data_IF_620239449366
#
_entry.id   IF_620239449366
#
_cell.length_a   1.000
_cell.length_b   1.000
_cell.length_c   1.000
_cell.angle_alpha   90.00
_cell.angle_beta   90.00
_cell.angle_gamma   90.00
#
_symmetry.space_group_name_H-M   'P 1'
#
loop_
_entity.id
_entity.type
_entity.pdbx_description
1 polymer ?
#
# COMPACT_ATOMS: atom_id res chain seq x y z
N UNK A 1 -16.05 23.80 -13.17
CA UNK A 1 -16.36 22.93 -12.73
C UNK A 1 -15.36 21.44 -12.51
N UNK A 2 -15.60 20.56 -11.60
CA UNK A 2 -14.60 19.41 -11.57
C UNK A 2 -15.17 18.34 -11.68
N UNK A 3 -14.30 17.35 -11.95
CA UNK A 3 -14.91 15.75 -11.71
C UNK A 3 -15.39 15.22 -10.72
N UNK A 4 -14.83 15.84 -9.17
CA UNK A 4 -15.66 15.81 -7.90
C UNK A 4 -16.21 17.25 -7.64
N UNK A 5 -17.36 17.41 -6.57
CA UNK A 5 -17.63 18.54 -5.93
C UNK A 5 -18.44 19.19 -6.99
N UNK A 6 -19.29 20.62 -6.14
CA UNK A 6 -19.96 21.22 -7.22
C UNK A 6 -19.36 22.33 -7.31
N UNK A 7 -20.14 22.96 -8.56
CA UNK A 7 -19.36 23.96 -9.64
C UNK A 7 -19.09 25.32 -8.55
N UNK A 8 -18.15 26.60 -9.38
CA UNK A 8 -17.88 27.98 -9.06
C UNK A 8 -18.25 28.64 -10.21
N UNK A 9 -19.45 29.44 -9.56
CA UNK A 9 -19.67 30.70 -10.86
C UNK A 9 -19.33 32.14 -10.33
N UNK A 10 -19.13 32.87 -12.09
CA UNK A 10 -18.41 34.02 -11.40
C UNK A 10 -16.87 34.10 -11.99
N UNK A 11 -16.27 34.69 -12.95
CA UNK A 11 -15.09 35.31 -12.70
C UNK A 11 -14.12 35.30 -11.48
N UNK A 12 -14.89 36.49 -10.97
CA UNK A 12 -13.93 36.42 -9.85
C UNK A 12 -13.90 35.49 -8.68
N UNK A 13 -14.93 34.84 -8.53
CA UNK A 13 -15.06 33.41 -7.18
C UNK A 13 -14.18 32.63 -7.99
N UNK A 14 -14.13 32.22 -9.43
CA UNK A 14 -13.24 31.00 -10.47
C UNK A 14 -11.37 31.55 -9.95
N UNK A 15 -11.76 33.13 -10.04
CA UNK A 15 -9.95 33.44 -10.06
C UNK A 15 -9.41 33.11 -8.54
N UNK A 16 -10.33 33.18 -7.67
CA UNK A 16 -10.02 33.03 -6.06
C UNK A 16 -9.83 31.53 -5.70
N UNK A 17 -10.98 30.67 -5.79
CA UNK A 17 -10.74 29.79 -5.70
C UNK A 17 -9.42 29.23 -6.20
N UNK A 18 -9.19 29.34 -7.33
CA UNK A 18 -8.04 28.90 -8.38
C UNK A 18 -6.46 29.47 -7.22
N UNK A 19 -6.64 30.71 -6.95
CA UNK A 19 -5.49 31.16 -6.17
C UNK A 19 -5.38 30.89 -5.08
N UNK A 20 -6.07 29.97 -4.41
CA UNK A 20 -6.96 29.64 -3.31
C UNK A 20 -5.67 28.52 -3.21
N UNK A 21 -6.35 27.16 -3.97
CA UNK A 21 -5.55 26.06 -4.17
C UNK A 21 -4.23 26.24 -4.60
N UNK A 22 -3.84 26.95 -5.32
CA UNK A 22 -2.86 27.67 -5.88
C UNK A 22 -1.29 27.41 -4.81
N UNK A 23 -1.88 28.38 -3.67
CA UNK A 23 -1.47 28.77 -2.71
C UNK A 23 -1.18 27.74 -1.34
N UNK A 24 -2.33 27.01 -1.40
CA UNK A 24 -2.37 26.01 -0.23
C UNK A 24 -1.12 24.94 -0.89
N UNK A 25 -1.28 24.28 -2.57
CA UNK A 25 0.19 22.64 -2.63
C UNK A 25 1.08 24.15 -2.68
N UNK A 26 1.44 25.20 -2.98
CA UNK A 26 2.56 25.62 -2.93
C UNK A 26 3.63 25.62 -1.45
N UNK A 27 2.88 26.21 -0.30
CA UNK A 27 2.63 26.63 0.89
C UNK A 27 2.97 25.33 1.39
N UNK A 28 1.98 23.69 0.95
CA UNK A 28 2.79 22.50 1.63
C UNK A 28 3.92 22.38 1.50
N UNK A 29 4.52 22.49 -0.31
CA UNK A 29 5.54 22.23 -0.26
C UNK A 29 6.51 22.93 0.13
N UNK A 30 6.63 24.48 0.31
CA UNK A 30 7.77 24.84 0.68
C UNK A 30 8.45 25.23 2.32
N UNK A 31 6.50 25.36 2.53
CA UNK A 31 6.89 25.47 4.18
C UNK A 31 7.39 24.13 5.08
N UNK A 32 7.07 23.22 3.93
CA UNK A 32 7.62 21.44 4.46
C UNK A 32 9.39 21.17 4.17
N UNK A 33 9.64 22.15 3.43
CA UNK A 33 10.85 22.10 3.00
C UNK A 33 11.47 23.42 3.75
N UNK A 34 11.05 24.17 4.11
CA UNK A 34 11.57 25.00 4.60
C UNK A 34 11.99 24.70 6.44
N UNK A 35 11.24 23.85 6.77
CA UNK A 35 11.02 23.00 8.12
C UNK A 35 11.97 21.81 8.24
N UNK A 36 12.14 21.56 7.21
CA UNK A 36 13.10 20.15 7.00
C UNK A 36 14.87 21.01 7.04
N UNK A 37 14.85 22.16 6.04
CA UNK A 37 16.28 22.78 6.32
C UNK A 37 16.87 23.48 7.63
N UNK A 38 15.44 23.57 8.74
CA UNK A 38 15.46 24.16 9.56
C UNK A 38 15.93 22.91 10.90
N UNK A 39 16.06 22.18 10.12
CA UNK A 39 16.09 20.29 11.06
C UNK A 39 15.41 19.48 11.74
N UNK A 40 13.74 19.88 11.25
CA UNK A 40 12.60 19.22 11.55
C UNK A 40 12.57 18.17 11.15
N UNK A 41 12.51 16.83 11.97
CA UNK A 41 11.40 15.67 11.25
C UNK A 41 10.46 15.44 10.38
N UNK A 42 10.09 14.38 9.69
CA UNK A 42 9.03 14.55 9.06
C UNK A 42 7.54 14.14 10.20
N UNK A 43 7.51 14.03 11.38
CA UNK A 43 6.51 13.97 12.24
C UNK A 43 6.74 15.74 12.86
N UNK A 44 7.89 16.13 13.44
CA UNK A 44 7.86 17.24 13.63
C UNK A 44 7.53 18.33 12.83
N UNK A 45 7.71 18.46 11.83
CA UNK A 45 7.06 19.35 10.67
C UNK A 45 5.59 19.19 10.83
N UNK A 46 5.01 17.90 10.45
CA UNK A 46 3.31 17.70 10.82
C UNK A 46 2.82 18.05 11.96
N UNK A 47 3.89 18.05 13.46
CA UNK A 47 2.64 18.72 14.03
C UNK A 47 3.14 19.93 14.71
N UNK A 48 3.74 20.85 13.99
CA UNK A 48 3.83 21.79 13.67
C UNK A 48 3.84 23.02 12.46
N UNK A 49 2.90 22.08 11.88
CA UNK A 49 2.44 23.35 10.48
C UNK A 49 1.45 23.62 10.62
N UNK A 50 1.56 24.73 10.40
CA UNK A 50 0.13 25.91 10.62
C UNK A 50 -0.05 26.57 9.43
N UNK A 51 -1.05 26.38 8.67
CA UNK A 51 -1.92 27.68 7.56
C UNK A 51 -2.41 28.49 7.80
N UNK A 52 -1.81 29.48 7.16
CA UNK A 52 -2.21 31.31 7.30
C UNK A 52 -3.33 31.15 7.32
N UNK A 53 -4.27 32.12 7.73
CA UNK A 53 -5.73 31.70 7.93
C UNK A 53 -6.70 31.99 6.84
N UNK A 54 -5.93 33.09 5.53
CA UNK A 54 -6.53 33.05 3.85
C UNK A 54 -6.71 32.09 3.11
N UNK A 55 -5.55 30.79 3.43
CA UNK A 55 -6.22 29.19 3.46
C UNK A 55 -7.13 28.23 3.90
N UNK A 56 -6.51 28.72 5.18
CA UNK A 56 -7.09 28.14 6.59
C UNK A 56 -8.86 27.79 6.66
N UNK A 57 -9.48 29.52 6.53
CA UNK A 57 -10.30 29.94 6.91
C UNK A 57 -11.70 29.15 5.40
N UNK A 58 -11.18 28.89 4.13
CA UNK A 58 -11.63 28.48 2.88
C UNK A 58 -12.33 27.22 3.04
N UNK A 59 -13.46 26.70 2.85
CA UNK A 59 -13.64 25.29 2.72
C UNK A 59 -13.21 24.66 1.71
N UNK A 60 -12.93 25.04 0.87
CA UNK A 60 -12.34 24.32 -0.79
C UNK A 60 -10.78 23.85 -0.13
N UNK A 61 -10.11 24.26 0.49
CA UNK A 61 -9.19 23.69 1.37
C UNK A 61 -8.78 23.20 2.37
N UNK A 62 -10.41 22.73 3.33
CA UNK A 62 -10.26 21.81 4.39
C UNK A 62 -9.72 20.45 3.84
N UNK A 63 -9.31 19.94 4.66
CA UNK A 63 -8.48 18.71 4.61
C UNK A 63 -9.46 17.29 4.65
N UNK A 64 -10.56 17.37 3.86
CA UNK A 64 -12.10 16.45 3.88
C UNK A 64 -11.39 15.10 3.37
N UNK A 65 -10.68 14.95 2.21
CA UNK A 65 -10.09 13.70 1.47
C UNK A 65 -8.84 13.53 1.98
N UNK A 66 -7.73 14.68 1.68
CA UNK A 66 -6.24 14.88 2.08
C UNK A 66 -6.69 15.17 3.33
N UNK A 67 -5.07 15.21 4.33
CA UNK A 67 -5.16 16.47 5.60
C UNK A 67 -3.62 16.91 5.42
N UNK A 68 -3.59 18.02 5.65
CA UNK A 68 -2.11 18.74 6.00
C UNK A 68 -1.23 17.57 6.10
N UNK A 69 -1.60 17.36 7.96
CA UNK A 69 -0.74 16.49 8.63
C UNK A 69 -0.21 15.28 8.05
N UNK A 70 -1.11 14.62 6.77
CA UNK A 70 -0.18 13.38 6.13
C UNK A 70 0.68 13.88 4.77
N UNK A 71 0.03 15.28 4.14
CA UNK A 71 0.48 15.81 2.76
C UNK A 71 1.54 16.46 3.30
N UNK A 72 2.22 16.68 4.21
CA UNK A 72 3.47 17.07 4.83
C UNK A 72 4.47 16.24 5.09
N UNK A 73 4.25 15.25 5.81
CA UNK A 73 4.71 14.55 5.95
C UNK A 73 5.39 13.12 4.03
N UNK A 74 3.96 13.54 3.50
CA UNK A 74 4.57 12.66 2.22
C UNK A 74 5.66 13.51 1.52
N UNK A 75 5.43 14.80 1.90
CA UNK A 75 6.11 15.90 1.20
C UNK A 75 7.68 16.08 1.44
N UNK A 76 7.96 15.98 2.83
CA UNK A 76 9.23 15.25 3.67
C UNK A 76 9.78 14.38 2.89
N UNK A 77 8.96 13.08 2.35
CA UNK A 77 9.25 11.28 2.39
C UNK A 77 9.77 11.68 0.45
N UNK A 78 8.63 12.76 0.10
CA UNK A 78 9.41 12.90 -1.64
C UNK A 78 10.61 13.55 -1.61
N UNK A 79 11.26 14.26 -0.70
CA UNK A 79 12.32 14.93 -0.76
C UNK A 79 13.45 14.12 -0.10
N UNK A 80 13.53 13.59 0.76
CA UNK A 80 14.82 13.36 2.06
C UNK A 80 14.35 11.95 1.82
N UNK A 81 13.22 10.99 1.86
CA UNK A 81 12.71 9.64 1.63
C UNK A 81 12.44 9.79 3.51
N UNK A 82 12.29 8.28 3.67
CA UNK A 82 11.66 7.78 5.28
C UNK A 82 12.16 7.93 6.20
N UNK A 83 14.06 8.00 6.29
CA UNK A 83 14.73 7.80 7.26
C UNK A 83 15.07 9.68 7.84
N UNK A 84 14.98 9.54 8.98
CA UNK A 84 14.52 10.93 9.69
C UNK A 84 16.30 11.47 10.24
N UNK A 85 16.98 10.86 9.70
CA UNK A 85 18.62 11.38 10.27
C UNK A 85 18.94 10.97 11.64
N UNK A 86 18.19 10.69 12.01
CA UNK A 86 18.69 9.85 13.75
C UNK A 86 19.33 8.37 13.40
N UNK A 87 20.03 7.76 13.43
CA UNK A 87 21.19 6.58 13.35
C UNK A 87 19.71 5.56 14.38
N UNK A 88 19.55 6.26 16.03
CA UNK A 88 18.54 5.14 16.15
C UNK A 88 17.39 4.60 15.46
N UNK A 89 17.13 4.79 14.60
CA UNK A 89 16.01 4.71 13.75
C UNK A 89 16.05 4.09 12.53
N UNK A 90 17.40 3.87 12.11
CA UNK A 90 17.65 3.40 10.68
C UNK A 90 18.07 1.72 10.70
N UNK A 91 18.22 1.47 12.00
CA UNK A 91 17.57 -0.26 11.83
C UNK A 91 17.14 -0.58 12.73
N UNK A 92 15.49 -0.29 12.98
CA UNK A 92 14.61 -0.65 14.02
C UNK A 92 13.97 -2.10 14.34
N UNK A 93 13.93 -2.63 15.40
CA UNK A 93 13.19 -3.87 15.07
C UNK A 93 12.38 -3.73 15.11
N UNK A 94 11.29 -4.86 14.07
CA UNK A 94 9.96 -5.31 13.69
C UNK A 94 9.30 -4.91 14.62
N UNK A 95 7.87 -4.39 14.26
CA UNK A 95 7.08 -4.01 15.27
C UNK A 95 6.47 -4.60 16.70
N UNK A 96 6.91 -6.12 15.90
CA UNK A 96 6.11 -7.06 16.89
C UNK A 96 7.42 -7.03 18.06
N UNK A 97 8.36 -7.47 17.86
CA UNK A 97 9.76 -7.65 18.84
C UNK A 97 10.09 -6.74 19.38
N UNK A 98 9.53 -5.47 18.93
CA UNK A 98 10.13 -3.98 19.71
C UNK A 98 8.77 -3.95 20.79
N UNK A 99 7.59 -4.05 20.35
CA UNK A 99 6.66 -4.08 21.75
C UNK A 99 6.95 -5.14 22.41
N UNK A 100 7.18 -6.26 22.21
CA UNK A 100 7.62 -7.20 23.53
C UNK A 100 8.33 -6.60 24.72
N UNK A 101 9.93 -5.94 23.67
CA UNK A 101 10.73 -4.75 24.83
C UNK A 101 10.33 -3.93 25.55
N UNK A 102 9.15 -3.12 24.91
CA UNK A 102 8.38 -1.72 25.16
C UNK A 102 7.51 -2.05 26.49
N UNK A 103 6.93 -3.24 26.14
CA UNK A 103 6.24 -3.58 27.52
C UNK A 103 7.03 -4.23 28.55
N UNK A 104 8.20 -4.98 28.45
CA UNK A 104 8.78 -5.16 29.76
C UNK A 104 9.60 -4.17 29.86
N UNK A 105 9.70 -3.06 29.54
CA UNK A 105 10.22 -1.80 30.07
C UNK A 105 9.72 -1.10 31.08
N UNK A 106 8.49 -0.40 30.38
CA UNK A 106 7.38 -0.37 30.82
C UNK A 106 6.46 -0.89 32.27
N UNK A 107 7.12 -1.89 32.30
CA UNK A 107 6.65 -2.95 34.08
C UNK A 107 5.20 -3.91 33.66
N UNK A 108 4.99 -4.08 32.70
CA UNK A 108 4.15 -4.84 31.83
C UNK A 108 2.38 -4.07 31.33
N UNK A 109 1.98 -5.37 30.64
CA UNK A 109 0.44 -5.11 30.24
C UNK A 109 -0.10 -3.77 31.02
N UNK A 110 -0.34 -4.39 32.03
CA UNK A 110 -0.99 -3.83 33.39
C UNK A 110 -0.90 -2.98 33.35
N UNK A 111 0.36 -2.52 33.30
CA UNK A 111 1.05 -1.01 34.15
C UNK A 111 0.75 0.19 33.26
N UNK A 112 0.81 -0.37 31.93
CA UNK A 112 0.98 0.27 30.69
C UNK A 112 -0.75 0.85 30.54
N UNK A 113 -1.43 -0.17 30.77
CA UNK A 113 -2.95 0.02 30.80
C UNK A 113 -3.49 0.92 31.32
N UNK A 114 -3.64 0.89 32.67
CA UNK A 114 -3.71 1.03 33.89
C UNK A 114 -3.44 3.02 33.36
N UNK A 115 -2.16 2.90 33.16
CA UNK A 115 -1.86 4.81 32.61
C UNK A 115 -2.50 5.28 31.50
N UNK A 116 -2.37 4.39 30.69
CA UNK A 116 -3.20 4.51 29.40
C UNK A 116 -4.53 4.90 29.34
N UNK A 117 -5.15 4.45 30.46
CA UNK A 117 -6.51 4.72 30.85
C UNK A 117 -6.61 5.93 31.50
N UNK A 118 -5.52 6.54 32.21
CA UNK A 118 -5.66 8.10 32.97
C UNK A 118 -5.19 8.68 32.02
N UNK A 119 -4.52 8.74 30.74
CA UNK A 119 -4.59 9.31 29.97
C UNK A 119 -5.73 9.21 28.73
N UNK A 120 -6.42 8.41 28.95
CA UNK A 120 -7.50 8.25 28.03
C UNK A 120 -8.59 8.99 28.09
N UNK A 121 -8.85 9.04 29.72
CA UNK A 121 -9.80 10.13 30.83
C UNK A 121 -9.33 11.33 30.32
N UNK A 122 -8.53 11.81 30.51
CA UNK A 122 -8.08 13.45 30.12
C UNK A 122 -8.13 13.48 28.51
N UNK A 123 -8.31 12.62 27.26
CA UNK A 123 -8.52 13.46 26.38
C UNK A 123 -7.49 13.10 25.44
N UNK A 124 -5.98 12.14 25.95
CA UNK A 124 -4.79 11.86 25.27
C UNK A 124 -5.09 10.73 24.53
N UNK A 125 -6.04 10.82 23.52
CA UNK A 125 -6.31 9.39 22.92
C UNK A 125 -5.66 9.44 21.88
N UNK A 126 -4.53 10.26 21.04
CA UNK A 126 -3.36 10.17 19.99
C UNK A 126 -2.59 9.06 21.17
N UNK A 127 -2.15 9.21 22.24
CA UNK A 127 -0.96 8.87 22.79
C UNK A 127 -1.28 7.38 23.63
N UNK A 128 -2.81 7.54 23.33
CA UNK A 128 -2.95 5.92 24.13
C UNK A 128 -3.46 5.09 22.88
N UNK A 129 -3.92 5.59 21.67
CA UNK A 129 -3.62 4.57 20.50
C UNK A 129 -2.10 4.15 20.29
N UNK A 130 -1.39 5.29 20.34
CA UNK A 130 0.05 5.02 20.15
C UNK A 130 0.87 3.83 21.06
N UNK A 131 0.50 4.01 22.49
CA UNK A 131 0.97 3.28 23.45
C UNK A 131 0.32 1.82 24.01
N UNK A 132 -0.98 1.51 23.59
CA UNK A 132 -2.03 0.55 23.60
C UNK A 132 -1.36 -0.44 22.67
N UNK A 133 -0.83 0.32 21.42
CA UNK A 133 -0.94 -0.55 19.89
C UNK A 133 0.56 -1.18 20.27
N UNK A 134 1.36 -1.05 21.67
CA UNK A 134 2.45 -1.85 22.14
C UNK A 134 2.02 -3.30 22.56
N UNK A 135 1.10 -2.96 23.35
CA UNK A 135 0.47 -3.93 23.92
C UNK A 135 0.12 -5.12 23.30
N UNK A 136 -0.82 -4.52 22.41
CA UNK A 136 -1.93 -5.06 21.10
C UNK A 136 -0.73 -5.80 20.70
N UNK A 137 0.16 -5.35 20.10
CA UNK A 137 1.36 -6.06 19.14
C UNK A 137 2.41 -7.06 19.99
N UNK A 138 2.60 -6.95 21.21
CA UNK A 138 3.27 -7.75 22.41
C UNK A 138 2.38 -9.05 22.84
N UNK A 139 0.76 -8.65 22.73
CA UNK A 139 0.06 -10.02 23.03
C UNK A 139 -1.43 -9.91 22.58
N UNK A 140 -1.28 -10.20 20.84
CA UNK A 140 -2.56 -10.15 20.39
C UNK A 140 -4.09 -10.44 20.31
N UNK A 141 -3.85 -11.35 21.78
CA UNK A 141 -5.06 -12.01 22.46
C UNK A 141 -5.73 -11.26 23.91
N UNK A 142 -4.62 -10.33 23.83
CA UNK A 142 -5.17 -9.23 25.08
C UNK A 142 -6.34 -7.88 24.89
N UNK A 143 -7.18 -8.66 25.17
CA UNK A 143 -8.70 -8.24 25.01
C UNK A 143 -8.75 -7.05 25.37
N UNK A 144 -8.60 -7.08 26.54
CA UNK A 144 -8.27 -5.72 27.24
C UNK A 144 -7.91 -4.29 26.71
N UNK A 145 -6.36 -4.52 26.24
CA UNK A 145 -5.90 -3.67 25.18
C UNK A 145 -6.26 -3.45 24.14
N UNK A 146 -6.55 -4.85 23.41
CA UNK A 146 -7.63 -4.07 21.63
C UNK A 146 -8.94 -3.31 22.19
N UNK A 147 -9.60 -3.73 23.03
CA UNK A 147 -10.38 -2.49 23.60
C UNK A 147 -10.17 -0.99 23.43
N UNK A 148 -9.26 -1.09 24.43
CA UNK A 148 -9.04 0.62 24.73
C UNK A 148 -8.11 1.15 23.89
N UNK A 149 -7.68 0.26 22.94
CA UNK A 149 -7.16 0.83 22.03
C UNK A 149 -8.08 1.71 20.81
N UNK A 150 -8.99 0.42 20.61
CA UNK A 150 -10.32 0.82 19.82
C UNK A 150 -10.89 1.78 20.32
N UNK A 151 -11.07 1.98 21.74
CA UNK A 151 -12.10 3.35 22.06
C UNK A 151 -11.70 4.59 21.53
N UNK A 152 -9.69 4.48 21.96
CA UNK A 152 -9.13 5.57 21.51
C UNK A 152 -9.42 5.68 20.00
N UNK A 153 -9.10 4.58 19.13
CA UNK A 153 -9.04 5.30 17.82
C UNK A 153 -10.84 5.64 17.65
N UNK A 154 -11.72 5.43 18.08
CA UNK A 154 -13.06 5.31 17.95
C UNK A 154 -13.05 7.32 18.21
N UNK A 155 -12.53 7.56 19.18
CA UNK A 155 -12.58 9.70 19.64
C UNK A 155 -11.85 9.75 18.55
N UNK A 156 -10.77 9.52 18.32
CA UNK A 156 -9.64 9.93 16.97
C UNK A 156 -10.51 10.21 15.72
N UNK A 157 -11.58 9.05 15.37
CA UNK A 157 -12.27 8.75 14.56
C UNK A 157 -13.43 9.93 14.31
N UNK A 158 -14.03 10.31 15.54
CA UNK A 158 -15.17 11.25 16.11
C UNK A 158 -14.22 12.42 15.29
N UNK A 159 -13.21 13.17 15.50
CA UNK A 159 -12.54 14.29 15.48
C UNK A 159 -12.28 14.30 14.71
N UNK A 160 -11.70 13.81 13.67
CA UNK A 160 -11.26 13.20 12.44
C UNK A 160 -12.20 13.97 11.26
N UNK A 161 -11.50 15.49 10.63
CA UNK A 161 -12.45 16.28 9.59
C UNK A 161 -12.03 15.39 8.73
N UNK A 162 -11.10 14.75 8.33
CA UNK A 162 -10.78 13.88 7.00
C UNK A 162 -11.38 12.65 6.90
N UNK A 163 -12.41 12.58 5.06
CA UNK A 163 -13.34 11.31 5.66
C UNK A 163 -12.64 9.80 5.76
N UNK A 164 -11.21 9.82 4.90
CA UNK A 164 -10.26 8.59 5.05
C UNK A 164 -10.20 8.59 6.32
N UNK A 165 -9.21 9.67 7.15
CA UNK A 165 -8.93 9.47 8.61
C UNK A 165 -9.84 8.34 9.35
N UNK A 166 -10.97 9.15 9.50
CA UNK A 166 -12.16 8.56 9.94
C UNK A 166 -12.29 7.34 9.40
N UNK A 167 -12.91 6.78 8.29
CA UNK A 167 -12.44 5.33 8.04
C UNK A 167 -11.50 4.78 8.22
N UNK A 168 -10.37 5.00 8.38
CA UNK A 168 -9.42 4.23 9.23
C UNK A 168 -9.11 4.24 10.45
N UNK A 169 -9.60 4.81 11.42
CA UNK A 169 -9.54 4.81 12.51
C UNK A 169 -11.01 4.08 13.07
N UNK A 170 -12.16 4.20 12.45
CA UNK A 170 -13.24 3.45 13.13
C UNK A 170 -13.02 1.55 12.63
N UNK A 171 -12.65 2.00 10.86
CA UNK A 171 -11.96 0.31 10.88
C UNK A 171 -11.29 -0.49 11.74
N UNK A 172 -10.38 0.36 11.77
CA UNK A 172 -9.08 -0.01 12.81
C UNK A 172 -9.69 -0.31 14.70
N UNK A 173 -10.20 0.41 14.94
CA UNK A 173 -11.41 0.05 16.15
C UNK A 173 -12.52 -0.98 15.93
N UNK A 174 -12.80 -1.34 15.25
CA UNK A 174 -13.79 -2.42 14.75
C UNK A 174 -13.13 -3.95 14.45
N UNK A 175 -12.13 -3.53 14.00
CA UNK A 175 -11.34 -4.86 13.54
C UNK A 175 -10.60 -5.40 14.54
N UNK A 176 -9.93 -4.32 15.74
CA UNK A 176 -9.65 -4.70 17.11
C UNK A 176 -10.34 -5.36 18.21
N UNK A 177 -11.74 -5.21 18.09
CA UNK A 177 -12.76 -5.34 18.76
C UNK A 177 -13.32 -6.77 18.22
N UNK A 178 -13.48 -7.17 17.02
CA UNK A 178 -14.08 -8.02 16.55
C UNK A 178 -13.14 -9.16 15.66
N UNK A 179 -12.02 -8.72 15.13
CA UNK A 179 -11.07 -9.10 14.53
C UNK A 179 -11.60 -9.21 12.82
N UNK A 180 -10.67 -9.57 11.87
CA UNK A 180 -10.63 -9.14 10.63
C UNK A 180 -11.80 -10.11 9.90
N UNK A 181 -12.83 -9.44 9.16
CA UNK A 181 -13.55 -10.43 8.96
C UNK A 181 -13.86 -10.68 7.49
N UNK A 182 -13.50 -11.82 7.56
CA UNK A 182 -13.01 -12.21 5.85
C UNK A 182 -14.79 -12.54 4.66
N UNK A 183 -14.56 -11.49 3.84
CA UNK A 183 -16.02 -11.59 2.78
C UNK A 183 -15.43 -11.53 1.19
N UNK A 184 -16.25 -11.43 0.45
CA UNK A 184 -15.82 -11.51 -0.64
C UNK A 184 -15.14 -10.68 -0.92
N UNK A 185 -14.01 -10.21 -1.74
CA UNK A 185 -12.72 -9.55 -2.32
C UNK A 185 -13.16 -8.93 -3.17
N UNK A 186 -12.63 -7.33 -3.55
CA UNK A 186 -13.14 -6.70 -5.15
C UNK A 186 -12.23 -7.27 -5.62
N UNK A 187 -12.93 -7.67 -6.86
CA UNK A 187 -11.95 -8.11 -7.97
C UNK A 187 -11.61 -6.61 -8.62
N UNK A 188 -10.33 -6.35 -8.60
CA UNK A 188 -9.55 -5.01 -8.80
C UNK A 188 -8.83 -5.56 -10.49
N UNK A 189 -8.94 -6.59 -10.75
CA UNK A 189 -8.72 -7.12 -12.42
C UNK A 189 -9.67 -6.91 -13.21
N UNK A 190 -10.55 -5.91 -13.62
CA UNK A 190 -11.28 -6.00 -14.52
C UNK A 190 -11.53 -6.41 -15.88
N UNK A 191 -12.39 -7.29 -16.56
CA UNK A 191 -11.45 -7.74 -18.12
C UNK A 191 -11.25 -6.28 -18.64
N UNK A 192 -11.61 -5.43 -18.38
CA UNK A 192 -11.35 -3.80 -19.42
C UNK A 192 -9.78 -3.34 -18.62
N UNK A 193 -9.24 -3.24 -17.20
CA UNK A 193 -7.98 -3.46 -17.07
C UNK A 193 -7.03 -4.20 -17.78
N UNK A 194 -7.17 -5.82 -17.40
CA UNK A 194 -6.85 -6.90 -18.20
C UNK A 194 -6.25 -6.64 -19.90
N UNK A 195 -7.62 -6.16 -20.11
CA UNK A 195 -7.49 -5.58 -21.55
C UNK A 195 -6.44 -4.55 -22.26
N UNK A 196 -6.35 -3.95 -21.06
CA UNK A 196 -5.60 -1.99 -20.83
C UNK A 196 -4.48 -2.36 -20.49
N UNK A 197 -4.04 -3.54 -19.63
CA UNK A 197 -2.47 -3.99 -19.49
C UNK A 197 -1.52 -4.07 -20.80
N UNK A 198 -0.39 -3.67 -20.46
CA UNK A 198 0.37 -4.34 -21.89
C UNK A 198 1.23 -5.64 -21.56
N UNK A 199 1.95 -6.25 -22.34
CA UNK A 199 2.32 -7.32 -21.78
C UNK A 199 3.41 -7.21 -21.16
N UNK A 200 4.52 -6.55 -20.94
CA UNK A 200 5.63 -6.42 -20.14
C UNK A 200 5.07 -5.73 -18.82
N UNK A 201 3.68 -5.23 -18.54
CA UNK A 201 3.22 -4.95 -17.41
C UNK A 201 2.72 -6.02 -16.84
N UNK A 202 2.19 -6.94 -17.33
CA UNK A 202 1.59 -8.58 -16.90
C UNK A 202 2.72 -9.23 -16.43
N UNK A 203 4.11 -9.21 -17.08
CA UNK A 203 5.13 -10.17 -16.83
C UNK A 203 5.65 -9.20 -15.53
N UNK A 204 5.60 -8.25 -15.44
CA UNK A 204 6.19 -7.23 -13.90
C UNK A 204 5.39 -7.43 -12.99
N UNK A 205 3.86 -7.69 -13.11
CA UNK A 205 3.22 -8.41 -12.45
C UNK A 205 3.37 -9.71 -11.61
N UNK A 206 3.76 -10.69 -13.02
CA UNK A 206 3.67 -12.29 -13.01
C UNK A 206 4.99 -12.01 -11.92
N UNK A 207 6.04 -11.33 -12.38
CA UNK A 207 7.65 -10.92 -11.09
C UNK A 207 7.24 -11.08 -10.15
N UNK A 208 6.33 -9.64 -9.79
CA UNK A 208 6.13 -9.67 -8.44
C UNK A 208 5.22 -11.08 -7.11
N UNK A 209 4.89 -11.89 -8.16
CA UNK A 209 4.11 -13.16 -7.73
C UNK A 209 5.30 -14.17 -7.34
N UNK A 210 6.81 -14.24 -7.85
CA UNK A 210 7.68 -14.99 -7.67
C UNK A 210 8.45 -14.98 -6.18
N UNK A 211 8.30 -15.95 -5.68
CA UNK A 211 9.03 -16.14 -4.34
C UNK A 211 10.59 -16.40 -4.91
N UNK A 212 11.23 -15.44 -4.38
CA UNK A 212 12.57 -15.45 -4.82
C UNK A 212 13.48 -16.37 -4.23
N UNK A 213 13.02 -16.65 -2.58
CA UNK A 213 13.60 -17.88 -2.12
C UNK A 213 13.32 -18.75 -2.40
N UNK A 214 12.31 -19.66 -3.16
CA UNK A 214 11.87 -21.08 -3.09
C UNK A 214 12.40 -21.02 -4.70
N UNK A 215 12.67 -19.81 -5.45
CA UNK A 215 13.27 -19.86 -6.81
C UNK A 215 14.75 -19.50 -7.27
N UNK A 216 15.20 -19.50 -6.00
CA UNK A 216 16.81 -18.86 -5.77
C UNK A 216 17.99 -19.81 -6.80
N UNK A 217 17.65 -20.77 -6.76
CA UNK A 217 18.52 -21.68 -7.24
C UNK A 217 17.93 -22.05 -9.31
N UNK A 218 16.70 -21.93 -9.05
CA UNK A 218 16.11 -21.77 -10.67
C UNK A 218 16.80 -20.99 -11.98
N UNK A 219 16.94 -21.95 -12.49
CA UNK A 219 17.25 -21.32 -14.27
C UNK A 219 16.62 -21.48 -15.13
N UNK A 220 15.51 -20.91 -16.11
CA UNK A 220 14.91 -21.05 -16.87
C UNK A 220 14.87 -19.77 -17.58
N UNK A 221 14.50 -20.08 -19.20
CA UNK A 221 14.52 -19.12 -20.49
C UNK A 221 13.73 -19.43 -20.78
N UNK A 222 12.51 -18.71 -21.32
CA UNK A 222 11.50 -18.97 -22.26
C UNK A 222 10.97 -18.02 -23.11
N UNK A 223 10.76 -18.41 -24.29
CA UNK A 223 10.35 -17.56 -25.13
C UNK A 223 8.62 -17.28 -25.30
N UNK A 224 7.99 -16.23 -25.58
CA UNK A 224 6.22 -16.08 -25.85
C UNK A 224 6.15 -15.31 -26.76
N UNK A 225 5.49 -16.05 -27.55
CA UNK A 225 4.76 -15.17 -28.93
C UNK A 225 3.68 -15.17 -28.79
N UNK A 226 3.18 -13.30 -28.63
CA UNK A 226 1.63 -13.13 -28.46
C UNK A 226 0.92 -13.19 -29.69
N UNK A 227 1.57 -13.45 -30.82
CA UNK A 227 1.17 -13.53 -32.17
C UNK A 227 1.30 -12.21 -32.85
N UNK A 228 0.23 -11.54 -33.78
CA UNK A 228 0.83 -10.81 -34.80
C UNK A 228 0.95 -9.16 -34.21
N UNK A 229 -0.53 -8.98 -32.98
CA UNK A 229 -0.68 -8.07 -32.58
C UNK A 229 -0.09 -7.85 -31.29
N UNK A 230 0.78 -9.06 -30.66
CA UNK A 230 1.10 -9.00 -28.88
C UNK A 230 2.08 -9.17 -29.07
N UNK A 231 3.51 -9.12 -29.91
CA UNK A 231 4.64 -9.53 -29.83
C UNK A 231 5.12 -10.25 -29.35
N UNK A 232 6.64 -10.44 -29.26
CA UNK A 232 7.47 -11.39 -29.20
C UNK A 232 8.60 -11.30 -27.80
N UNK A 233 8.38 -11.98 -26.51
CA UNK A 233 9.31 -11.68 -25.23
C UNK A 233 9.76 -12.76 -25.25
N UNK A 234 11.00 -12.26 -24.55
CA UNK A 234 11.75 -13.25 -23.28
C UNK A 234 11.54 -13.19 -22.33
N UNK A 235 11.68 -14.25 -21.60
CA UNK A 235 11.66 -14.33 -20.17
C UNK A 235 12.64 -15.36 -19.39
N UNK A 236 13.32 -14.24 -18.57
CA UNK A 236 13.92 -15.25 -17.75
C UNK A 236 14.10 -15.30 -15.93
N UNK A 237 14.15 -16.83 -15.79
CA UNK A 237 13.97 -17.19 -14.13
C UNK A 237 15.32 -17.17 -13.84
N UNK A 238 16.18 -16.17 -12.98
CA UNK A 238 17.69 -16.24 -12.98
C UNK A 238 17.80 -15.87 -11.24
N UNK A 239 18.48 -16.62 -10.56
CA UNK A 239 18.19 -15.83 -8.99
C UNK A 239 17.43 -15.47 -8.85
N UNK A 240 16.22 -16.21 -8.52
CA UNK A 240 15.09 -15.49 -7.74
C UNK A 240 14.42 -14.57 -8.35
N UNK A 241 14.73 -13.95 -9.45
CA UNK A 241 14.01 -12.73 -10.38
C UNK A 241 13.55 -13.51 -11.85
N UNK A 242 12.59 -12.78 -12.11
CA UNK A 242 12.12 -12.60 -13.22
C UNK A 242 11.74 -12.05 -14.28
N UNK A 243 13.08 -12.02 -14.98
CA UNK A 243 13.04 -10.83 -15.86
C UNK A 243 12.03 -10.84 -17.35
N UNK A 244 11.70 -9.73 -17.97
CA UNK A 244 11.32 -9.50 -19.67
C UNK A 244 11.89 -9.22 -20.48
N UNK A 245 11.88 -9.40 -21.40
CA UNK A 245 12.38 -8.57 -22.62
C UNK A 245 11.59 -8.49 -24.05
N UNK A 246 10.93 -7.42 -24.31
CA UNK A 246 10.55 -7.37 -25.89
C UNK A 246 11.19 -7.39 -26.94
N UNK A 247 10.25 -8.25 -27.71
CA UNK A 247 11.17 -8.15 -29.09
C UNK A 247 12.21 -8.99 -28.92
N UNK A 248 12.53 -9.66 -28.16
CA UNK A 248 13.50 -10.48 -28.35
C UNK A 248 13.26 -12.14 -27.82
N UNK A 249 13.91 -13.18 -28.62
CA UNK A 249 13.86 -14.44 -28.40
C UNK A 249 15.26 -14.88 -28.07
N UNK A 250 15.37 -15.93 -27.29
CA UNK A 250 16.38 -16.62 -26.93
C UNK A 250 16.18 -17.95 -28.28
N UNK A 251 17.37 -18.17 -28.44
CA UNK A 251 17.82 -19.37 -29.47
C UNK A 251 17.66 -20.25 -28.74
N UNK A 252 18.19 -20.72 -27.57
CA UNK A 252 18.32 -21.95 -26.40
C UNK A 252 17.45 -21.46 -25.63
N UNK A 253 16.22 -21.37 -25.99
CA UNK A 253 14.71 -21.48 -24.54
C UNK A 253 14.76 -22.41 -24.08
N UNK A 254 14.44 -23.16 -22.76
CA UNK A 254 13.78 -24.38 -22.49
C UNK A 254 12.42 -24.65 -22.67
N UNK A 255 11.46 -23.53 -23.18
CA UNK A 255 10.20 -23.40 -23.73
C UNK A 255 9.99 -22.12 -24.63
N UNK A 256 8.43 -22.52 -25.32
CA UNK A 256 8.52 -21.32 -26.13
C UNK A 256 6.92 -21.56 -26.41
N UNK A 257 5.91 -20.75 -25.63
CA UNK A 257 4.88 -20.43 -25.69
C UNK A 257 4.22 -19.25 -26.59
N UNK A 258 3.31 -20.08 -27.73
CA UNK A 258 2.24 -19.32 -28.46
C UNK A 258 1.03 -18.79 -28.12
N UNK A 259 0.43 -18.28 -28.37
CA UNK A 259 -1.02 -17.96 -27.88
C UNK A 259 -1.40 -15.77 -28.42
N UNK A 260 -2.62 -16.24 -28.66
CA UNK A 260 -2.85 -15.00 -29.03
C UNK A 260 -3.40 -14.07 -27.65
N UNK A 261 -3.13 -12.18 -27.82
CA UNK A 261 -4.11 -11.58 -26.61
C UNK A 261 -4.99 -12.29 -25.78
N UNK A 262 -6.10 -12.23 -26.74
CA UNK A 262 -7.20 -12.58 -26.15
C UNK A 262 -7.24 -13.65 -24.97
N UNK A 263 -6.53 -15.11 -25.64
CA UNK A 263 -6.38 -16.15 -24.96
C UNK A 263 -5.23 -15.50 -23.43
N UNK A 264 -4.27 -14.68 -23.35
CA UNK A 264 -3.70 -14.84 -22.65
C UNK A 264 -4.81 -13.93 -21.66
N UNK A 265 -5.58 -13.05 -21.98
CA UNK A 265 -6.38 -12.12 -20.98
C UNK A 265 -7.52 -12.90 -20.11
N UNK A 266 -8.10 -14.06 -20.88
CA UNK A 266 -9.19 -15.16 -20.37
C UNK A 266 -7.71 -15.98 -19.39
N UNK A 267 -6.71 -15.86 -19.52
CA UNK A 267 -6.48 -16.77 -18.45
C UNK A 267 -5.54 -15.81 -17.27
N UNK A 268 -5.42 -14.72 -17.46
CA UNK A 268 -5.15 -13.63 -16.40
C UNK A 268 -6.52 -13.50 -15.54
N UNK A 269 -7.71 -13.47 -16.44
CA UNK A 269 -8.65 -13.39 -15.69
C UNK A 269 -9.74 -14.50 -14.75
N UNK A 270 -8.61 -15.82 -14.78
CA UNK A 270 -9.37 -17.08 -14.55
C UNK A 270 -10.56 -17.47 -14.63
N UNK A 271 -10.64 -17.05 -15.77
CA UNK A 271 -12.19 -17.81 -17.26
C UNK A 271 -11.12 -19.35 -17.40
N UNK A 272 -9.97 -19.31 -17.78
CA UNK A 272 -9.57 -20.53 -18.16
C UNK A 272 -7.86 -20.62 -17.40
N UNK A 273 -7.67 -21.97 -17.27
CA UNK A 273 -6.31 -21.93 -16.81
C UNK A 273 -4.98 -22.40 -18.14
N UNK A 274 -4.24 -22.07 -18.07
CA UNK A 274 -3.17 -22.83 -19.14
C UNK A 274 -3.49 -23.52 -19.80
N UNK A 275 -3.24 -24.94 -19.14
CA UNK A 275 -3.89 -26.31 -19.64
C UNK A 275 -4.93 -26.58 -20.32
N UNK A 276 -5.94 -25.87 -19.60
CA UNK A 276 -7.11 -25.56 -20.58
C UNK A 276 -7.18 -25.62 -21.78
N UNK A 277 -6.39 -24.12 -21.84
CA UNK A 277 -6.10 -23.41 -22.83
C UNK A 277 -5.25 -24.41 -24.65
N UNK A 278 -4.37 -24.72 -23.29
CA UNK A 278 -2.94 -25.86 -24.35
C UNK A 278 -4.05 -27.23 -24.82
N UNK A 279 -4.95 -27.76 -24.07
CA UNK A 279 -6.43 -29.10 -24.49
C UNK A 279 -6.78 -28.37 -26.03
N UNK A 280 -7.34 -27.15 -25.92
CA UNK A 280 -8.17 -26.44 -27.13
C UNK A 280 -7.41 -26.26 -27.92
N UNK A 281 -6.07 -25.85 -28.01
CA UNK A 281 -5.06 -25.83 -29.17
C UNK A 281 -4.73 -23.99 -29.03
N UNK A 282 -5.33 -23.23 -28.13
CA UNK A 282 -5.37 -21.82 -28.17
C UNK A 282 -3.44 -21.39 -27.42
N UNK A 283 -3.75 -22.41 -26.73
CA UNK A 283 -2.36 -21.88 -25.92
C UNK A 283 -1.55 -23.58 -27.15
N UNK A 284 0.01 -23.22 -27.63
CA UNK A 284 0.97 -24.28 -27.97
C UNK A 284 2.34 -24.13 -26.69
N UNK A 285 2.79 -25.62 -26.59
CA UNK A 285 4.11 -25.18 -25.59
C UNK A 285 4.92 -25.75 -26.83
N UNK A 286 5.73 -25.61 -26.74
CA UNK A 286 7.05 -26.17 -27.32
C UNK A 286 8.40 -26.59 -26.37
N UNK A 287 8.91 -27.47 -26.79
CA UNK A 287 10.09 -27.60 -25.66
C UNK A 287 9.35 -28.13 -24.57
N UNK A 288 10.25 -27.66 -23.05
CA UNK A 288 10.15 -28.41 -21.83
C UNK A 288 9.32 -27.75 -20.98
N UNK A 289 7.87 -28.23 -21.24
CA UNK A 289 6.81 -27.86 -20.36
C UNK A 289 7.23 -27.56 -18.46
N UNK A 290 7.65 -28.64 -18.40
CA UNK A 290 7.99 -29.06 -16.72
C UNK A 290 8.88 -27.60 -16.11
N UNK A 291 9.34 -27.49 -17.05
CA UNK A 291 10.14 -25.88 -16.96
C UNK A 291 9.11 -24.67 -16.54
N UNK A 292 8.11 -24.38 -17.64
CA UNK A 292 6.99 -23.79 -17.15
C UNK A 292 6.37 -24.30 -15.88
N UNK A 293 6.07 -25.44 -15.22
CA UNK A 293 5.08 -25.83 -14.73
C UNK A 293 6.10 -25.27 -12.79
N UNK A 294 7.79 -25.24 -13.39
CA UNK A 294 8.48 -25.12 -12.23
C UNK A 294 8.78 -23.82 -11.80
N UNK A 295 8.29 -22.36 -12.89
CA UNK A 295 8.16 -21.63 -12.70
C UNK A 295 7.15 -21.24 -11.91
N UNK A 296 5.74 -21.70 -12.36
CA UNK A 296 4.74 -21.07 -11.85
C UNK A 296 4.33 -21.74 -10.37
N UNK A 297 4.95 -22.93 -10.16
CA UNK A 297 5.08 -23.22 -8.89
C UNK A 297 6.21 -22.32 -7.74
N UNK A 298 6.78 -21.42 -8.39
CA UNK A 298 7.11 -20.34 -7.40
C UNK A 298 6.33 -19.42 -7.25
N UNK A 299 5.45 -19.46 -7.96
CA UNK A 299 4.41 -18.25 -7.37
C UNK A 299 3.39 -18.33 -6.39
N UNK A 300 3.44 -17.22 -5.53
CA UNK A 300 2.85 -17.12 -4.33
C UNK A 300 1.65 -16.25 -4.34
N UNK A 301 0.73 -16.55 -3.89
CA UNK A 301 -0.64 -16.25 -3.61
C UNK A 301 -0.89 -15.01 -2.92
N UNK A 302 -1.41 -13.92 -2.95
CA UNK A 302 -1.97 -13.05 -1.74
C UNK A 302 -2.87 -13.17 -0.99
N UNK A 303 -3.19 -13.24 0.30
CA UNK A 303 -4.71 -12.90 1.30
C UNK A 303 -4.91 -11.68 0.97
N UNK A 304 -6.36 -11.38 0.98
CA UNK A 304 -6.84 -10.15 0.31
C UNK A 304 -6.98 -9.42 1.83
N UNK A 305 -7.07 -10.22 2.69
CA UNK A 305 -7.59 -10.04 4.31
C UNK A 305 -6.79 -10.28 5.49
N UNK A 306 -5.61 -9.73 4.90
CA UNK A 306 -3.78 -9.26 5.75
C UNK A 306 -4.50 -8.67 6.86
N UNK A 307 -3.72 -8.83 8.61
CA UNK A 307 -4.05 -8.21 9.23
C UNK A 307 -3.27 -6.97 9.36
N UNK A 308 -3.85 -5.78 10.02
CA UNK A 308 -3.29 -4.29 9.85
C UNK A 308 -3.18 -4.07 11.38
N UNK A 309 -3.86 -4.11 12.19
CA UNK A 309 -4.20 -3.36 13.80
C UNK A 309 -3.55 -4.76 14.65
N UNK A 310 -3.30 -6.00 14.03
CA UNK A 310 -2.56 -6.97 14.93
C UNK A 310 -1.06 -7.61 14.32
N UNK A 311 -0.54 -7.85 14.80
CA UNK A 311 0.28 -9.26 13.81
C UNK A 311 -0.48 -10.10 13.21
#
# INVERSE_FOLDING_TARGET
MAQHHWPTWGNENVVNLLKSQRDLYRYINDQTLRMANEGLTRDEIAANFKLPDGLANTWANRGYYGSVSHDVKATYVLYLGWFDGNPATLDELPPEEAAKKFVEYMGGADAILKKAKEDYDQGNYRWVAQVVSKVVFADPNNQQARNLEADALEQLGYQAESGPWRNFYLTGAQELRNGVVKGPTPNTASPDTVRAMTPEMFFDYLAVHINGEKAGNAKSVFNIDLGNDGGKYKLELENGVLNHTANAEAKEADATLTLDRATLNKIILKEETLKQAEEKGEVKISGNGAKLDEMLGYMDKFDFWFNIVTP
#
